data_IF_300123567831
#
_entry.id   IF_300123567831
#
_cell.length_a   1.000
_cell.length_b   1.000
_cell.length_c   1.000
_cell.angle_alpha   90.00
_cell.angle_beta   90.00
_cell.angle_gamma   90.00
#
_symmetry.space_group_name_H-M   'P 1'
#
loop_
_entity.id
_entity.type
_entity.pdbx_description
1 polymer ?
#
# COMPACT_ATOMS: atom_id res chain seq x y z
N UNK A 1 31.62 0.97 13.77
CA UNK A 1 30.70 2.41 14.04
C UNK A 1 30.81 2.60 12.25
N UNK A 2 30.02 2.97 11.55
CA UNK A 2 29.66 3.45 10.15
C UNK A 2 30.00 2.82 8.86
N UNK A 3 28.73 2.08 8.84
CA UNK A 3 28.02 2.68 7.55
C UNK A 3 28.73 2.81 5.86
N UNK A 4 28.84 1.68 5.09
CA UNK A 4 28.30 2.15 3.68
C UNK A 4 27.15 1.77 3.07
N UNK A 5 26.85 2.90 2.64
CA UNK A 5 25.54 2.55 1.70
C UNK A 5 26.00 2.29 0.49
N UNK A 6 25.77 1.37 -0.28
CA UNK A 6 25.64 0.93 -1.34
C UNK A 6 24.33 0.58 -2.09
N UNK A 7 23.92 1.30 -3.06
CA UNK A 7 22.70 1.04 -3.65
C UNK A 7 23.42 0.36 -4.77
N UNK A 8 22.95 -0.58 -5.36
CA UNK A 8 22.99 -1.16 -6.61
C UNK A 8 21.91 -1.99 -7.10
N UNK A 9 20.77 -1.19 -8.02
CA UNK A 9 20.13 -1.58 -8.98
C UNK A 9 20.87 -1.95 -10.33
N UNK A 10 19.92 -3.19 -10.74
CA UNK A 10 19.95 -3.75 -11.93
C UNK A 10 20.99 -4.40 -12.43
N UNK A 11 20.87 -5.77 -12.89
CA UNK A 11 21.26 -7.21 -12.73
C UNK A 11 20.77 -8.05 -11.67
N UNK A 12 19.50 -8.58 -11.06
CA UNK A 12 19.17 -9.63 -10.70
C UNK A 12 18.06 -10.37 -12.09
N UNK A 13 18.80 -10.93 -13.40
CA UNK A 13 18.20 -12.48 -13.55
C UNK A 13 17.05 -12.37 -13.87
N UNK A 14 17.17 -11.72 -15.42
CA UNK A 14 16.15 -12.25 -16.93
C UNK A 14 16.48 -14.26 -17.35
N UNK A 15 16.10 -14.47 -16.12
CA UNK A 15 16.82 -15.72 -16.30
C UNK A 15 15.49 -16.85 -15.75
N UNK A 16 14.39 -16.55 -16.57
CA UNK A 16 13.02 -17.33 -16.97
C UNK A 16 13.14 -18.27 -17.88
N UNK A 17 13.30 -19.44 -18.25
CA UNK A 17 14.06 -20.19 -19.27
C UNK A 17 14.66 -21.39 -18.85
N UNK A 18 14.48 -22.33 -18.86
CA UNK A 18 15.11 -23.56 -18.89
C UNK A 18 15.78 -24.73 -17.39
N UNK A 19 14.65 -24.37 -16.82
CA UNK A 19 14.64 -26.03 -15.91
C UNK A 19 13.24 -26.39 -15.66
N UNK A 20 13.34 -27.45 -16.53
CA UNK A 20 12.07 -28.46 -16.34
C UNK A 20 11.53 -29.11 -15.32
N UNK A 21 10.53 -29.48 -14.36
CA UNK A 21 9.43 -29.99 -14.33
C UNK A 21 10.09 -30.23 -12.89
N UNK A 22 8.87 -29.59 -11.83
CA UNK A 22 8.55 -29.95 -10.89
C UNK A 22 6.98 -30.09 -10.58
N UNK A 23 6.37 -30.66 -11.30
CA UNK A 23 5.09 -31.24 -11.09
C UNK A 23 5.03 -31.82 -10.31
N UNK A 24 4.61 -31.81 -8.45
CA UNK A 24 4.44 -32.29 -6.91
C UNK A 24 5.58 -32.36 -6.16
N UNK A 25 5.54 -31.12 -5.83
CA UNK A 25 5.77 -30.24 -4.53
C UNK A 25 5.25 -29.57 -3.97
N UNK A 26 3.86 -29.92 -3.83
CA UNK A 26 2.30 -29.95 -3.03
C UNK A 26 2.22 -31.44 -1.74
N UNK A 27 3.52 -31.29 -1.61
CA UNK A 27 3.46 -32.00 -0.20
C UNK A 27 3.94 -31.18 0.91
N UNK A 28 3.33 -31.41 1.41
CA UNK A 28 3.02 -30.05 2.43
C UNK A 28 2.73 -28.88 2.41
N UNK A 29 0.95 -28.59 2.10
CA UNK A 29 0.47 -28.02 2.52
C UNK A 29 -0.38 -28.91 3.32
N UNK A 30 0.37 -28.73 4.56
CA UNK A 30 -0.17 -28.77 6.26
C UNK A 30 -1.59 -28.18 5.58
N UNK A 31 -2.72 -29.17 6.05
CA UNK A 31 -4.30 -29.03 5.99
C UNK A 31 -4.51 -28.04 7.12
N UNK A 32 -4.61 -26.75 6.20
CA UNK A 32 -4.79 -25.82 7.12
C UNK A 32 -6.47 -25.97 6.61
N UNK A 33 -7.36 -25.70 7.52
CA UNK A 33 -8.47 -25.78 7.06
C UNK A 33 -9.03 -23.83 7.42
N UNK A 34 -9.37 -23.38 6.16
CA UNK A 34 -9.94 -21.87 6.29
C UNK A 34 -11.09 -21.59 7.49
N UNK A 35 -11.78 -23.00 7.82
CA UNK A 35 -12.74 -22.71 9.22
C UNK A 35 -12.06 -22.43 10.20
N UNK A 36 -10.45 -23.05 10.85
CA UNK A 36 -10.06 -22.98 11.63
C UNK A 36 -9.97 -21.27 11.66
N UNK A 37 -9.41 -20.45 10.69
CA UNK A 37 -8.72 -18.90 10.26
C UNK A 37 -10.27 -18.05 10.78
N UNK A 38 -11.11 -18.72 10.39
CA UNK A 38 -12.38 -17.83 10.87
C UNK A 38 -12.99 -17.57 11.98
N UNK A 39 -12.83 -18.25 13.00
CA UNK A 39 -12.57 -18.32 14.13
C UNK A 39 -12.13 -16.78 15.18
N UNK A 40 -10.65 -16.94 14.39
CA UNK A 40 -9.88 -15.30 14.23
C UNK A 40 -10.40 -13.95 13.58
N UNK A 41 -10.94 -14.40 12.42
CA UNK A 41 -11.78 -13.12 11.32
C UNK A 41 -12.77 -13.60 10.87
N UNK A 42 -14.19 -13.39 10.73
CA UNK A 42 -14.97 -13.92 10.39
C UNK A 42 -15.17 -13.64 9.12
N UNK A 43 -14.66 -12.43 8.31
CA UNK A 43 -14.79 -11.56 7.15
C UNK A 43 -13.40 -12.89 6.02
N UNK A 44 -13.99 -13.62 5.34
CA UNK A 44 -12.96 -14.38 4.44
C UNK A 44 -11.85 -13.48 3.44
N UNK A 45 -12.43 -12.21 3.23
CA UNK A 45 -11.62 -11.44 2.51
C UNK A 45 -10.94 -10.38 3.05
N UNK A 46 -11.12 -10.25 4.22
CA UNK A 46 -10.22 -9.40 5.29
C UNK A 46 -8.95 -10.57 5.86
N UNK A 47 -9.20 -11.65 5.77
CA UNK A 47 -8.16 -13.06 5.97
C UNK A 47 -7.56 -13.09 4.92
N UNK A 48 -8.18 -13.69 3.90
CA UNK A 48 -7.20 -13.51 2.84
C UNK A 48 -5.92 -12.10 2.70
N UNK A 49 -6.40 -10.63 2.41
CA UNK A 49 -5.73 -9.65 2.75
C UNK A 49 -4.97 -9.49 3.78
N UNK A 50 -5.70 -9.78 5.17
CA UNK A 50 -4.73 -9.87 6.32
C UNK A 50 -3.59 -10.94 6.01
N UNK A 51 -3.81 -11.51 5.85
CA UNK A 51 -2.33 -13.03 5.48
C UNK A 51 -1.84 -12.72 4.45
N UNK A 52 -2.12 -12.52 3.11
CA UNK A 52 -1.40 -11.79 2.11
C UNK A 52 -0.04 -10.26 2.57
N UNK A 53 -0.54 -9.60 3.50
CA UNK A 53 0.31 -8.62 4.25
C UNK A 53 1.20 -9.03 4.65
N UNK A 54 0.71 -10.13 5.90
CA UNK A 54 1.55 -10.73 6.66
C UNK A 54 2.69 -11.87 6.17
N UNK A 55 2.53 -12.28 5.07
CA UNK A 55 3.14 -12.91 4.02
C UNK A 55 4.10 -12.71 3.41
N UNK A 56 3.70 -11.53 2.64
CA UNK A 56 5.19 -10.22 2.62
C UNK A 56 5.92 -9.76 3.05
N UNK A 57 5.10 -9.86 4.81
CA UNK A 57 6.55 -9.17 5.83
C UNK A 57 7.64 -10.12 5.61
N UNK A 58 7.00 -11.66 5.98
CA UNK A 58 7.52 -12.92 6.37
C UNK A 58 8.48 -13.15 5.04
N UNK A 59 8.40 -12.45 3.88
CA UNK A 59 9.03 -12.76 2.56
C UNK A 59 10.43 -11.85 2.77
N UNK A 60 9.62 -10.36 3.28
CA UNK A 60 11.11 -9.20 3.46
C UNK A 60 11.60 -9.73 4.65
N UNK A 61 11.39 -10.79 5.23
CA UNK A 61 12.64 -11.35 6.20
C UNK A 61 11.94 -10.88 7.87
N UNK A 62 10.76 -10.59 7.99
CA UNK A 62 10.20 -10.72 9.37
C UNK A 62 10.39 -11.71 10.51
N UNK A 63 10.54 -11.53 10.95
CA UNK A 63 10.73 -12.88 12.35
C UNK A 63 9.03 -13.39 12.67
N UNK A 64 9.18 -14.27 12.18
CA UNK A 64 8.23 -15.69 12.41
C UNK A 64 8.19 -15.41 13.73
N UNK A 65 6.91 -15.56 15.04
CA UNK A 65 7.16 -16.75 16.05
C UNK A 65 6.84 -18.16 15.58
N UNK A 66 6.68 -18.94 14.30
CA UNK A 66 6.87 -20.16 14.19
C UNK A 66 7.84 -20.61 13.65
N UNK A 67 8.05 -22.00 14.04
CA UNK A 67 9.30 -22.46 12.61
C UNK A 67 8.82 -22.68 11.54
N UNK A 68 9.65 -21.95 10.75
CA UNK A 68 9.61 -22.83 9.06
C UNK A 68 9.85 -23.97 8.46
N UNK A 69 8.85 -24.83 9.04
CA UNK A 69 8.91 -26.19 8.80
C UNK A 69 8.51 -25.94 7.05
N UNK A 70 9.22 -25.82 6.27
CA UNK A 70 9.02 -25.85 4.63
C UNK A 70 7.92 -25.66 4.22
N UNK A 71 7.05 -24.65 4.74
CA UNK A 71 5.73 -24.16 4.57
C UNK A 71 6.02 -22.84 4.05
N UNK A 72 4.95 -22.43 2.75
CA UNK A 72 5.58 -20.95 2.32
C UNK A 72 4.97 -20.47 3.41
N UNK A 73 5.37 -19.07 2.78
CA UNK A 73 4.82 -17.85 4.05
C UNK A 73 3.88 -17.54 3.91
N UNK A 74 2.64 -17.38 2.93
CA UNK A 74 1.14 -17.53 3.18
C UNK A 74 0.67 -18.24 3.71
N UNK A 75 1.27 -19.87 4.03
CA UNK A 75 0.40 -21.18 4.79
C UNK A 75 1.01 -20.49 6.26
N UNK A 76 2.07 -20.04 6.88
CA UNK A 76 3.09 -19.99 7.95
C UNK A 76 2.25 -18.87 8.39
N UNK A 77 1.74 -17.37 7.61
CA UNK A 77 0.97 -16.45 7.81
C UNK A 77 -0.93 -17.11 8.74
N UNK A 78 -1.09 -17.74 7.46
CA UNK A 78 -2.49 -18.56 7.93
C UNK A 78 -2.52 -19.32 9.75
N UNK A 79 -1.46 -19.72 9.91
CA UNK A 79 -1.25 -20.53 11.13
C UNK A 79 -0.49 -19.76 11.87
N UNK A 80 -0.08 -18.55 12.13
CA UNK A 80 0.30 -17.79 13.01
C UNK A 80 -1.14 -16.83 13.33
N UNK A 81 -1.96 -16.58 12.49
CA UNK A 81 -3.38 -16.12 12.53
C UNK A 81 -4.74 -17.24 13.17
N UNK A 82 -4.29 -18.22 12.94
CA UNK A 82 -5.33 -19.63 13.77
C UNK A 82 -4.66 -19.75 15.07
N UNK A 83 -3.74 -19.78 15.48
CA UNK A 83 -2.93 -20.14 16.58
C UNK A 83 -3.17 -18.60 17.54
N UNK A 84 -3.18 -17.77 16.89
CA UNK A 84 -3.63 -16.56 17.81
C UNK A 84 -2.10 -15.37 17.91
N UNK A 85 -0.73 -16.03 17.68
CA UNK A 85 0.62 -15.37 17.90
C UNK A 85 0.64 -14.17 17.27
N UNK A 86 -0.39 -13.63 16.02
CA UNK A 86 -0.29 -12.56 16.23
C UNK A 86 -1.97 -12.21 15.70
N UNK A 87 -1.99 -10.92 16.35
CA UNK A 87 -3.57 -10.34 16.43
C UNK A 87 -3.64 -9.10 14.52
N UNK A 88 -5.14 -10.21 14.17
CA UNK A 88 -5.65 -9.36 12.82
C UNK A 88 -5.20 -7.85 12.71
N UNK A 89 -5.72 -6.99 14.04
CA UNK A 89 -5.80 -5.56 14.47
C UNK A 89 -4.14 -5.30 14.36
N UNK A 90 -3.15 -5.80 14.95
CA UNK A 90 -1.97 -5.56 14.25
C UNK A 90 -1.22 -5.62 13.52
N UNK A 91 -1.67 -5.92 12.21
CA UNK A 91 -1.56 -6.53 10.72
C UNK A 91 -2.37 -5.46 10.13
N UNK A 92 -3.42 -5.41 10.18
CA UNK A 92 -4.12 -4.22 10.17
C UNK A 92 -3.70 -2.70 10.29
N UNK A 93 -3.38 -2.71 11.36
CA UNK A 93 -2.54 -1.28 11.42
C UNK A 93 -1.97 -1.05 10.73
N UNK A 94 -0.76 -1.90 10.80
CA UNK A 94 0.77 -1.75 9.82
C UNK A 94 0.36 -1.61 8.37
N UNK A 95 -0.84 -2.20 7.89
CA UNK A 95 -1.12 -2.34 6.40
C UNK A 95 -1.53 -1.07 6.46
N UNK A 96 -2.31 -0.09 7.49
CA UNK A 96 -2.97 0.96 7.02
C UNK A 96 -1.74 2.26 6.88
N UNK A 97 -0.57 2.07 7.78
CA UNK A 97 0.49 2.56 7.74
C UNK A 97 1.20 2.52 6.00
N UNK A 98 1.27 1.54 5.79
CA UNK A 98 1.89 0.69 4.23
C UNK A 98 1.51 1.67 3.57
N UNK A 99 0.00 1.73 3.13
CA UNK A 99 -0.97 2.34 2.75
C UNK A 99 -0.95 4.04 2.35
N UNK A 100 -1.03 4.22 3.59
CA UNK A 100 -1.17 6.03 3.92
C UNK A 100 -0.02 6.51 3.62
N UNK A 101 1.04 6.16 3.16
CA UNK A 101 2.43 6.70 2.84
C UNK A 101 1.97 8.07 2.07
N UNK A 102 1.90 8.88 2.84
CA UNK A 102 1.33 10.38 2.24
C UNK A 102 2.91 10.73 1.83
N UNK A 103 2.34 10.93 0.47
CA UNK A 103 3.43 11.69 -0.41
C UNK A 103 3.56 13.12 0.24
N UNK A 104 4.81 14.05 1.15
CA UNK A 104 4.78 15.01 1.15
C UNK A 104 3.81 15.76 0.17
N UNK A 105 3.15 16.66 0.38
CA UNK A 105 2.13 17.69 -0.14
C UNK A 105 3.36 18.48 -1.00
N UNK A 106 2.09 18.17 -2.94
CA UNK A 106 3.52 18.58 -3.77
C UNK A 106 2.51 19.98 -3.16
N UNK A 107 3.62 20.81 -2.45
CA UNK A 107 3.53 21.87 -2.26
C UNK A 107 3.71 22.94 -3.23
N UNK A 108 3.72 22.32 -4.88
CA UNK A 108 4.30 22.61 -5.64
C UNK A 108 3.07 23.26 -6.54
N UNK A 109 1.99 23.46 -6.53
CA UNK A 109 1.11 23.86 -8.14
C UNK A 109 -0.63 23.85 -7.49
N UNK A 110 -0.80 24.72 -6.25
CA UNK A 110 -2.07 25.71 -5.92
C UNK A 110 -1.77 26.40 -6.92
N UNK A 111 -2.85 26.40 -8.24
CA UNK A 111 -2.83 28.04 -8.73
C UNK A 111 -3.22 28.96 -7.65
N UNK A 112 -1.76 29.82 -7.70
CA UNK A 112 -2.16 31.32 -7.24
C UNK A 112 -2.97 31.74 -8.08
N UNK A 113 -4.39 32.04 -7.30
CA UNK A 113 -5.73 32.80 -7.42
C UNK A 113 -5.06 34.15 -7.23
N UNK A 114 -4.96 34.85 -8.49
CA UNK A 114 -4.75 36.21 -8.56
C UNK A 114 -6.13 36.79 -8.18
N UNK A 115 -5.64 36.83 -7.14
CA UNK A 115 -6.92 38.11 -6.27
C UNK A 115 -6.98 39.13 -7.47
N UNK A 116 -8.11 39.11 -7.83
CA UNK A 116 -8.72 40.18 -8.91
C UNK A 116 -8.94 41.21 -7.49
N UNK A 117 -8.31 42.89 -8.44
CA UNK A 117 -7.89 43.48 -7.44
C UNK A 117 -9.72 44.03 -7.10
N UNK A 118 -10.63 44.39 -6.42
CA UNK A 118 -11.60 44.86 -6.45
C UNK A 118 -11.72 46.37 -6.81
N UNK A 119 -10.60 47.23 -6.88
CA UNK A 119 -10.42 48.52 -7.11
C UNK A 119 -10.49 48.49 -8.88
N UNK A 120 -9.68 47.37 -9.57
CA UNK A 120 -9.53 47.27 -11.21
C UNK A 120 -10.59 46.98 -11.56
N UNK A 121 -11.51 46.32 -10.68
CA UNK A 121 -13.17 45.81 -11.25
C UNK A 121 -14.43 46.96 -11.52
N UNK A 122 -14.05 47.91 -10.07
CA UNK A 122 -14.75 48.74 -9.73
C UNK A 122 -14.31 49.57 -11.32
N UNK A 123 -13.20 49.72 -11.44
CA UNK A 123 -12.82 51.04 -12.56
C UNK A 123 -13.34 50.54 -13.90
N UNK A 124 -13.43 49.52 -14.25
CA UNK A 124 -13.92 48.83 -15.47
C UNK A 124 -15.65 48.59 -15.91
N UNK A 125 -16.23 48.56 -14.44
CA UNK A 125 -17.93 49.04 -14.05
C UNK A 125 -17.93 50.50 -14.60
N UNK A 126 -17.28 51.41 -13.82
CA UNK A 126 -17.53 53.15 -13.80
C UNK A 126 -17.23 53.33 -15.22
N UNK A 127 -16.20 52.73 -15.72
CA UNK A 127 -16.16 53.19 -16.75
C UNK A 127 -17.15 52.84 -18.64
N UNK A 128 -17.63 51.45 -17.91
CA UNK A 128 -18.42 51.39 -18.96
C UNK A 128 -20.11 52.27 -18.45
N UNK A 129 -19.86 53.00 -17.44
CA UNK A 129 -21.40 53.77 -16.79
C UNK A 129 -20.94 55.07 -17.66
N UNK A 130 -19.45 55.15 -18.57
CA UNK A 130 -19.41 56.61 -18.78
C UNK A 130 -19.52 56.54 -20.28
N UNK A 131 -19.87 55.75 -20.66
CA UNK A 131 -20.26 55.14 -22.20
C UNK A 131 -21.65 55.33 -22.38
N UNK A 132 -22.84 55.78 -21.53
CA UNK A 132 -24.03 55.59 -22.42
C UNK A 132 -24.14 56.58 -23.46
N UNK A 133 -24.92 56.29 -24.58
CA UNK A 133 -24.96 57.57 -26.08
C UNK A 133 -25.54 58.44 -25.17
N UNK A 134 -25.10 59.54 -25.39
CA UNK A 134 -25.99 60.93 -25.89
C UNK A 134 -26.68 60.70 -26.56
N UNK A 135 -28.22 60.11 -26.77
CA UNK A 135 -29.27 60.20 -27.49
C UNK A 135 -29.86 61.68 -28.44
N UNK A 136 -29.15 61.34 -29.68
CA UNK A 136 -30.20 62.27 -30.48
C UNK A 136 -30.66 61.09 -32.18
#
# INVERSE_FOLDING_TARGET
MSVRFRGSNELFAFSIVLLGDTRGRIRAMARVFAVDCLEAVPNRFDLALLAAHRARELHNGALSSLPKNGHSAPVLALKEISVGEVNPCDIKGRLIETLQRVRPDDDGDSPEFERIDENAMLRAIEAMEKEAPQTE
#
